data_IF_977493100612
#
_entry.id   IF_977493100612
#
_cell.length_a   1.000
_cell.length_b   1.000
_cell.length_c   1.000
_cell.angle_alpha   90.00
_cell.angle_beta   90.00
_cell.angle_gamma   90.00
#
_symmetry.space_group_name_H-M   'P 1'
#
loop_
_entity.id
_entity.type
_entity.pdbx_description
1 polymer ?
#
# COMPACT_ATOMS: atom_id res chain seq x y z
N UNK A 1 -7.20 -0.25 26.67
CA UNK A 1 -8.00 0.03 24.80
C UNK A 1 -7.01 1.29 24.76
N UNK A 2 -6.47 1.20 23.86
CA UNK A 2 -5.28 2.21 23.44
C UNK A 2 -6.65 3.63 22.92
N UNK A 3 -6.52 4.27 22.71
CA UNK A 3 -7.74 5.54 22.01
C UNK A 3 -7.21 5.70 21.19
N UNK A 4 -7.68 6.12 19.74
CA UNK A 4 -7.19 6.17 18.38
C UNK A 4 -6.83 8.07 18.97
N UNK A 5 -7.55 8.54 19.65
CA UNK A 5 -6.91 9.84 20.32
C UNK A 5 -6.05 10.45 20.64
N UNK A 6 -5.06 8.94 20.92
CA UNK A 6 -3.54 8.59 21.87
C UNK A 6 -2.60 8.79 20.66
N UNK A 7 -2.69 8.52 19.55
CA UNK A 7 -2.32 8.69 18.67
C UNK A 7 -1.48 9.69 17.80
N UNK A 8 -0.43 9.28 17.23
CA UNK A 8 -0.05 10.79 16.53
C UNK A 8 -0.68 10.71 15.37
N UNK A 9 -0.19 11.87 14.88
CA UNK A 9 -1.21 12.16 13.38
C UNK A 9 -0.27 11.40 12.18
N UNK A 10 0.91 10.87 12.28
CA UNK A 10 1.38 9.98 11.02
C UNK A 10 0.82 8.37 11.32
N UNK A 11 0.52 8.14 13.13
CA UNK A 11 0.28 6.89 13.60
C UNK A 11 -1.22 6.45 12.87
N UNK A 12 -1.73 7.55 13.10
CA UNK A 12 -3.53 7.23 12.78
C UNK A 12 -3.49 7.47 10.81
N UNK A 13 -2.48 7.67 9.98
CA UNK A 13 -2.49 7.79 8.71
C UNK A 13 -2.30 6.14 8.41
N UNK A 14 -1.14 5.92 9.06
CA UNK A 14 -0.53 4.18 9.00
C UNK A 14 -1.23 3.42 9.19
N UNK A 15 -2.72 3.99 10.37
CA UNK A 15 -3.82 2.96 11.39
C UNK A 15 -4.75 2.12 10.07
N UNK A 16 -5.48 3.73 9.49
CA UNK A 16 -5.98 3.88 8.45
C UNK A 16 -5.73 2.96 7.22
N UNK A 17 -4.40 3.26 6.65
CA UNK A 17 -3.85 2.88 4.73
C UNK A 17 -3.98 1.17 5.32
N UNK A 18 -3.45 0.56 7.02
CA UNK A 18 -3.37 -1.04 7.05
C UNK A 18 -5.11 -1.43 7.17
N UNK A 19 -5.75 -1.18 7.77
CA UNK A 19 -6.94 -1.17 7.95
C UNK A 19 -7.53 -1.25 6.45
N UNK A 20 -7.26 -0.42 5.68
CA UNK A 20 -7.94 -0.51 4.24
C UNK A 20 -6.97 -1.65 3.31
N UNK A 21 -5.83 -1.89 3.53
CA UNK A 21 -5.20 -2.69 3.04
C UNK A 21 -5.43 -4.22 3.35
N UNK A 22 -5.90 -4.87 4.65
CA UNK A 22 -6.23 -5.93 5.03
C UNK A 22 -7.66 -5.99 4.53
N UNK A 23 -8.71 -5.09 4.05
CA UNK A 23 -9.83 -5.26 3.13
C UNK A 23 -9.66 -5.48 1.32
N UNK A 24 -8.85 -5.20 1.17
CA UNK A 24 -8.08 -6.04 -0.10
C UNK A 24 -8.06 -4.76 -0.94
N UNK A 25 -7.59 -3.43 -0.41
CA UNK A 25 -7.50 -2.33 -1.57
C UNK A 25 -5.93 -2.15 -1.63
N UNK A 26 -5.25 -1.80 -2.63
CA UNK A 26 -3.85 -1.30 -3.02
C UNK A 26 -4.06 -0.01 -2.23
N UNK A 27 -3.34 0.28 -1.70
CA UNK A 27 -3.17 1.74 -0.64
C UNK A 27 -1.88 2.77 -0.90
N UNK A 28 -1.82 3.32 -1.35
CA UNK A 28 -0.66 4.23 -1.96
C UNK A 28 -0.88 5.96 -0.87
N UNK A 29 0.20 5.79 -0.21
CA UNK A 29 0.43 7.05 0.68
C UNK A 29 1.12 8.45 -0.41
N UNK A 30 0.07 9.45 0.11
CA UNK A 30 0.71 10.32 -1.08
C UNK A 30 1.61 11.49 -0.06
N UNK A 31 2.23 11.29 1.01
CA UNK A 31 3.48 11.60 1.47
C UNK A 31 3.04 12.85 2.14
N UNK A 32 4.02 13.21 2.95
CA UNK A 32 3.58 14.65 4.29
C UNK A 32 3.13 16.03 3.90
N UNK A 33 1.74 16.04 3.86
CA UNK A 33 1.46 17.18 3.56
C UNK A 33 1.67 18.12 2.38
N UNK A 34 1.86 17.69 1.17
CA UNK A 34 1.91 18.52 0.34
C UNK A 34 1.07 19.33 -0.26
N UNK A 35 1.52 19.50 -1.48
CA UNK A 35 0.60 20.58 -2.42
C UNK A 35 -0.79 20.07 -3.36
N UNK A 36 -1.16 18.47 -2.55
CA UNK A 36 -2.32 18.02 -3.15
C UNK A 36 -3.11 18.31 -2.26
N UNK A 37 -3.19 19.09 -1.55
CA UNK A 37 -5.24 19.41 -1.32
C UNK A 37 -5.36 18.69 -0.35
N UNK A 38 -4.44 18.19 0.87
CA UNK A 38 -4.58 17.50 1.75
C UNK A 38 -5.58 16.06 1.66
N UNK A 39 -4.65 15.27 0.32
CA UNK A 39 -5.12 14.19 0.25
C UNK A 39 -4.32 13.03 0.72
N UNK A 40 -4.67 12.06 2.15
CA UNK A 40 -3.11 11.63 2.98
C UNK A 40 -3.17 10.20 2.31
N UNK A 41 -4.34 9.44 1.49
CA UNK A 41 -3.94 8.14 0.73
C UNK A 41 -4.91 7.95 -0.41
N UNK A 42 -4.36 6.62 -1.21
CA UNK A 42 -5.07 6.98 -2.26
C UNK A 42 -5.26 5.54 -2.42
N UNK A 43 -6.76 5.01 -2.57
CA UNK A 43 -7.39 3.73 -2.47
C UNK A 43 -7.50 3.01 -3.64
N UNK A 44 -6.99 2.06 -3.97
CA UNK A 44 -7.40 1.48 -5.67
C UNK A 44 -8.37 -0.01 -5.06
N UNK A 45 -9.36 -0.21 -5.75
CA UNK A 45 -9.66 -1.55 -5.96
C UNK A 45 -10.66 -1.80 -7.48
N UNK A 46 -10.66 -2.68 -7.52
CA UNK A 46 -11.71 -3.15 -8.96
C UNK A 46 -11.18 -1.90 -10.07
N UNK A 47 -10.72 -1.50 -10.10
CA UNK A 47 -10.18 -0.29 -10.97
C UNK A 47 -11.22 0.97 -10.66
N UNK A 48 -11.39 1.05 -9.65
CA UNK A 48 -11.92 2.65 -8.90
C UNK A 48 -10.66 3.05 -8.32
N UNK A 49 -10.56 3.90 -8.06
CA UNK A 49 -9.59 5.29 -7.64
C UNK A 49 -10.32 6.06 -6.70
N UNK A 50 -10.27 5.77 -5.20
CA UNK A 50 -10.65 6.80 -4.21
C UNK A 50 -9.38 7.64 -3.23
N UNK A 51 -9.86 8.82 -3.43
CA UNK A 51 -8.94 9.80 -2.36
C UNK A 51 -9.28 9.76 -0.73
N UNK A 52 -8.81 9.44 -0.11
CA UNK A 52 -9.00 9.47 1.32
C UNK A 52 -8.34 11.08 1.79
N UNK A 53 -8.65 11.46 2.79
CA UNK A 53 -8.62 12.39 3.93
C UNK A 53 -8.55 11.86 5.07
N UNK A 54 -7.52 12.40 6.02
CA UNK A 54 -7.35 12.02 7.34
C UNK A 54 -7.42 13.01 8.75
N UNK A 55 -8.65 12.87 9.41
CA UNK A 55 -8.60 13.85 10.82
C UNK A 55 -8.75 13.39 11.73
N UNK A 56 -7.40 13.34 12.70
CA UNK A 56 -7.53 13.35 13.88
C UNK A 56 -7.69 14.44 14.87
N UNK A 57 -9.37 14.39 14.87
CA UNK A 57 -9.95 15.49 15.89
C UNK A 57 -9.81 15.36 17.21
N UNK A 58 -9.68 15.47 18.13
CA UNK A 58 -9.73 14.85 19.45
C UNK A 58 -10.88 15.56 20.51
N UNK A 59 -11.60 16.50 19.87
CA UNK A 59 -12.47 17.20 20.54
C UNK A 59 -13.52 18.15 19.64
N UNK A 60 -13.20 17.76 18.49
CA UNK A 60 -13.84 18.66 17.54
C UNK A 60 -14.91 18.14 16.51
N UNK A 61 -15.80 18.33 15.64
CA UNK A 61 -16.39 17.71 14.91
C UNK A 61 -16.13 18.13 13.29
N UNK A 62 -15.88 17.33 12.90
CA UNK A 62 -15.40 17.63 11.05
C UNK A 62 -16.25 17.98 10.41
N UNK A 63 -16.28 19.21 9.68
CA UNK A 63 -17.25 21.04 9.21
C UNK A 63 -17.47 20.37 7.96
N UNK A 64 -18.62 20.25 7.11
CA UNK A 64 -18.90 20.47 6.14
C UNK A 64 -17.63 21.14 5.02
N UNK A 65 -16.74 22.44 5.32
CA UNK A 65 -15.56 22.78 4.47
C UNK A 65 -14.82 21.43 4.27
N UNK A 66 -14.24 20.62 4.65
CA UNK A 66 -13.66 19.50 4.32
C UNK A 66 -13.77 18.45 3.63
N UNK A 67 -15.41 18.40 3.77
CA UNK A 67 -15.84 17.60 2.37
C UNK A 67 -16.23 18.34 1.08
N UNK A 68 -16.32 19.31 1.47
CA UNK A 68 -16.40 20.65 0.38
C UNK A 68 -15.56 20.26 -0.75
N UNK A 69 -14.33 20.61 0.42
CA UNK A 69 -13.14 20.18 -0.34
C UNK A 69 -12.31 19.08 -1.12
N UNK A 70 -12.76 18.31 -0.41
CA UNK A 70 -12.55 16.90 -0.47
C UNK A 70 -13.89 16.39 -1.72
N UNK A 71 -14.78 16.62 -1.89
CA UNK A 71 -15.43 16.86 -3.04
C UNK A 71 -15.27 17.38 -4.42
N UNK A 72 -14.72 18.64 -4.09
CA UNK A 72 -13.78 19.76 -5.22
C UNK A 72 -12.67 18.56 -6.10
N UNK A 73 -12.13 18.17 -5.07
CA UNK A 73 -10.48 17.18 -5.63
C UNK A 73 -10.96 16.46 -6.26
N UNK A 74 -12.44 15.60 -6.58
CA UNK A 74 -12.71 14.54 -7.05
C UNK A 74 -12.66 14.56 -9.00
N UNK A 75 -12.76 15.95 -9.16
CA UNK A 75 -12.78 16.49 -10.91
C UNK A 75 -11.15 16.61 -10.94
N UNK A 76 -10.52 17.03 -10.41
CA UNK A 76 -8.96 17.71 -10.11
C UNK A 76 -7.90 16.00 -10.46
N UNK A 77 -8.50 15.08 -9.40
CA UNK A 77 -7.16 13.99 -9.72
C UNK A 77 -8.27 12.92 -10.47
N UNK A 78 -9.27 13.21 -11.15
CA UNK A 78 -9.95 12.22 -11.78
C UNK A 78 -10.54 10.87 -11.39
N UNK A 79 -10.99 11.08 -9.81
CA UNK A 79 -10.62 9.61 -8.82
C UNK A 79 -12.84 9.64 -8.81
N UNK A 80 -12.92 8.13 -8.49
CA UNK A 80 -14.24 7.61 -8.73
C UNK A 80 -15.22 8.22 -7.13
N UNK A 81 -14.34 7.91 -6.37
CA UNK A 81 -14.48 8.59 -5.26
C UNK A 81 -13.89 9.28 -4.24
N UNK A 82 -14.36 9.92 -3.19
CA UNK A 82 -13.54 10.29 -1.94
C UNK A 82 -13.91 9.62 -0.38
N UNK A 83 -12.97 10.19 0.26
CA UNK A 83 -13.51 9.72 1.65
C UNK A 83 -13.13 10.85 2.91
N UNK A 84 -13.67 10.99 3.96
CA UNK A 84 -12.93 11.89 4.76
C UNK A 84 -12.91 10.45 5.94
N UNK A 85 -12.05 10.49 6.42
CA UNK A 85 -11.19 9.56 8.04
C UNK A 85 -11.39 10.10 9.02
N UNK A 86 -12.03 9.78 10.12
CA UNK A 86 -12.16 10.85 11.22
C UNK A 86 -11.61 10.10 12.67
N UNK A 87 -10.84 10.59 13.72
CA UNK A 87 -11.02 9.87 14.52
C UNK A 87 -12.27 10.55 15.57
N UNK A 88 -13.04 11.23 15.21
CA UNK A 88 -14.10 11.91 16.09
C UNK A 88 -15.34 12.03 14.88
N UNK A 89 -16.11 12.88 15.35
CA UNK A 89 -17.61 12.43 14.30
C UNK A 89 -17.62 13.85 13.19
N UNK A 90 -18.91 13.81 12.64
CA UNK A 90 -18.95 14.44 11.84
C UNK A 90 -20.05 15.50 11.96
N UNK A 91 -20.17 16.88 11.66
CA UNK A 91 -21.20 17.74 11.74
C UNK A 91 -22.62 17.49 10.98
N UNK A 92 -23.54 17.88 11.62
CA UNK A 92 -24.97 17.56 10.43
C UNK A 92 -24.99 18.18 9.55
N UNK A 93 -24.39 18.99 8.97
CA UNK A 93 -23.71 19.50 7.77
C UNK A 93 -23.39 19.15 6.74
N UNK A 94 -21.78 18.62 7.26
CA UNK A 94 -20.85 17.36 6.68
C UNK A 94 -21.95 16.52 6.14
N UNK A 95 -22.41 15.50 7.27
CA UNK A 95 -23.69 14.43 6.32
C UNK A 95 -24.51 14.91 5.63
N UNK A 96 -25.33 15.73 5.58
CA UNK A 96 -26.17 16.13 4.67
C UNK A 96 -25.92 16.51 3.31
N UNK A 97 -24.34 17.18 3.26
CA UNK A 97 -23.66 17.60 2.53
C UNK A 97 -23.41 16.44 1.18
N UNK A 98 -23.29 15.33 1.92
CA UNK A 98 -22.37 13.67 1.21
C UNK A 98 -23.41 13.20 0.56
N UNK A 99 -24.67 13.49 0.80
CA UNK A 99 -26.22 12.62 0.13
C UNK A 99 -26.26 12.58 -1.06
N UNK A 100 -26.39 11.58 -2.25
CA UNK A 100 -26.16 11.87 -3.06
C UNK A 100 -25.01 11.80 -3.77
N UNK A 101 -23.52 11.99 -3.16
CA UNK A 101 -22.48 12.23 -3.97
C UNK A 101 -21.42 11.10 -3.45
N UNK A 102 -20.55 11.06 -4.11
CA UNK A 102 -19.43 10.17 -3.99
C UNK A 102 -18.46 10.17 -2.94
N UNK A 103 -18.92 10.39 -2.64
CA UNK A 103 -18.33 10.76 -0.98
C UNK A 103 -18.50 10.24 0.63
N UNK A 104 -17.65 9.64 0.92
CA UNK A 104 -17.89 8.57 2.49
C UNK A 104 -17.52 9.38 3.38
N UNK A 105 -18.45 9.38 4.27
CA UNK A 105 -17.56 10.23 5.70
C UNK A 105 -17.58 8.72 6.93
N UNK A 106 -16.02 8.20 7.46
CA UNK A 106 -16.05 7.25 7.91
C UNK A 106 -15.55 8.42 9.84
N UNK A 107 -16.61 7.94 10.37
CA UNK A 107 -16.49 8.29 11.98
C UNK A 107 -15.43 7.59 12.91
N UNK A 108 -14.68 7.87 13.73
CA UNK A 108 -14.10 7.16 14.90
C UNK A 108 -14.19 6.04 14.98
N UNK A 109 -15.55 5.66 15.41
CA UNK A 109 -16.97 4.42 15.89
C UNK A 109 -16.72 3.63 14.62
N UNK A 110 -16.56 4.07 13.22
CA UNK A 110 -16.45 3.15 12.28
C UNK A 110 -15.42 2.38 12.04
N UNK A 111 -14.11 3.38 12.21
CA UNK A 111 -12.93 3.15 11.51
C UNK A 111 -12.46 1.87 12.94
N UNK A 112 -13.24 2.03 14.29
CA UNK A 112 -12.58 0.73 14.60
C UNK A 112 -13.32 -0.01 14.98
N UNK A 113 -14.95 -0.02 14.55
CA UNK A 113 -15.23 -1.16 14.11
C UNK A 113 -14.86 -2.33 12.81
N UNK A 114 -14.33 -1.76 11.55
CA UNK A 114 -13.03 -2.14 10.66
C UNK A 114 -11.77 -2.42 11.20
N UNK A 115 -11.58 -2.01 11.97
CA UNK A 115 -9.99 -2.55 12.87
C UNK A 115 -10.64 -3.56 13.29
N UNK A 116 -11.21 -3.95 13.81
CA UNK A 116 -11.81 -4.97 15.32
C UNK A 116 -11.91 -6.18 14.02
N UNK A 117 -12.96 -5.74 13.09
CA UNK A 117 -13.25 -7.18 11.79
C UNK A 117 -12.58 -7.63 11.09
N UNK A 118 -10.94 -7.21 10.93
CA UNK A 118 -9.84 -7.12 10.26
C UNK A 118 -9.09 -7.92 11.41
N UNK A 119 -8.66 -7.67 12.47
CA UNK A 119 -7.87 -8.70 13.65
C UNK A 119 -8.89 -9.85 13.98
N UNK A 120 -10.30 -9.79 13.63
CA UNK A 120 -11.05 -11.10 13.88
C UNK A 120 -11.20 -12.06 12.69
N UNK A 121 -10.69 -11.67 11.87
CA UNK A 121 -10.60 -12.30 10.63
C UNK A 121 -9.96 -13.15 10.69
N UNK A 122 -9.85 -14.34 10.89
CA UNK A 122 -8.20 -15.45 10.67
C UNK A 122 -7.78 -15.37 9.44
N UNK A 123 -6.84 -15.27 9.38
CA UNK A 123 -5.81 -15.31 8.18
C UNK A 123 -5.84 -16.49 7.38
N UNK A 124 -6.81 -16.52 6.91
CA UNK A 124 -7.68 -17.29 5.98
C UNK A 124 -7.12 -17.80 4.52
N UNK A 125 -5.70 -16.78 3.94
CA UNK A 125 -4.92 -16.99 3.09
C UNK A 125 -5.08 -18.90 3.06
N UNK A 126 -5.28 -19.97 2.74
CA UNK A 126 -4.74 -21.06 3.11
C UNK A 126 -2.81 -20.96 2.83
N UNK A 127 -1.90 -21.28 3.45
CA UNK A 127 -0.47 -21.85 3.05
C UNK A 127 -0.15 -22.18 1.93
N UNK A 128 -1.25 -23.08 1.76
CA UNK A 128 -1.38 -24.00 0.96
C UNK A 128 -1.26 -23.55 -1.01
N UNK A 129 -1.12 -22.31 -0.77
CA UNK A 129 -0.76 -21.55 -2.50
C UNK A 129 1.08 -20.92 -2.35
N UNK A 130 1.48 -21.58 -0.98
CA UNK A 130 2.85 -21.03 -1.25
C UNK A 130 3.22 -22.65 -1.17
N UNK A 131 3.10 -23.33 -1.58
CA UNK A 131 3.91 -24.55 -2.17
C UNK A 131 5.10 -23.97 -3.21
N UNK A 132 6.24 -24.32 -2.93
CA UNK A 132 6.80 -23.89 -4.08
C UNK A 132 6.46 -25.42 -4.88
N UNK A 133 5.70 -24.73 -6.17
CA UNK A 133 5.79 -25.83 -7.08
C UNK A 133 7.56 -25.67 -7.63
N UNK A 134 8.41 -26.97 -6.61
CA UNK A 134 9.20 -27.32 -7.64
C UNK A 134 8.59 -27.63 -9.03
N UNK A 135 8.58 -26.53 -9.49
CA UNK A 135 8.67 -26.81 -10.98
C UNK A 135 10.25 -26.94 -11.46
N UNK A 136 10.43 -28.18 -11.58
CA UNK A 136 11.99 -28.53 -12.76
C UNK A 136 12.06 -27.50 -13.34
N UNK A 137 12.56 -27.08 -13.74
CA UNK A 137 13.53 -26.24 -14.54
C UNK A 137 14.22 -26.93 -15.55
N UNK A 138 13.00 -27.51 -16.21
CA UNK A 138 12.94 -27.84 -17.52
C UNK A 138 13.11 -27.23 -18.74
N UNK A 139 13.74 -25.90 -18.52
CA UNK A 139 13.65 -25.00 -19.63
C UNK A 139 15.56 -24.83 -19.84
N UNK A 140 15.95 -25.16 -20.60
CA UNK A 140 17.73 -25.05 -21.18
C UNK A 140 17.79 -23.69 -21.39
N UNK A 141 17.87 -22.86 -20.12
CA UNK A 141 19.35 -21.74 -20.64
C UNK A 141 20.19 -22.67 -21.31
N UNK A 142 20.49 -22.33 -22.23
CA UNK A 142 21.79 -22.12 -22.90
C UNK A 142 22.50 -22.04 -21.77
N UNK A 143 23.54 -22.59 -21.34
CA UNK A 143 24.27 -22.50 -20.12
C UNK A 143 25.79 -21.78 -21.05
N UNK A 144 25.88 -20.29 -20.65
CA UNK A 144 27.27 -20.47 -21.74
C UNK A 144 28.36 -21.43 -21.10
N UNK A 145 29.20 -21.93 -21.99
CA UNK A 145 30.16 -22.78 -21.67
C UNK A 145 31.72 -21.97 -21.69
N UNK A 146 32.42 -22.41 -20.93
CA UNK A 146 33.62 -21.70 -21.14
C UNK A 146 34.29 -22.15 -22.68
N UNK A 147 34.96 -21.31 -23.42
CA UNK A 147 35.45 -21.64 -24.61
C UNK A 147 36.27 -22.44 -24.57
N UNK A 148 37.39 -22.52 -23.24
CA UNK A 148 38.15 -23.38 -23.31
C UNK A 148 38.24 -24.65 -22.60
N UNK A 149 37.49 -24.70 -22.19
CA UNK A 149 37.39 -25.94 -21.22
C UNK A 149 36.00 -26.96 -21.16
N UNK A 150 34.91 -26.15 -22.04
CA UNK A 150 33.73 -26.05 -22.02
C UNK A 150 32.85 -26.83 -20.64
N UNK A 151 33.52 -26.36 -19.73
CA UNK A 151 32.78 -26.16 -18.07
C UNK A 151 31.71 -24.91 -18.13
N UNK A 152 30.94 -25.15 -17.33
CA UNK A 152 29.78 -24.16 -17.54
C UNK A 152 29.89 -22.93 -16.68
N UNK A 153 29.82 -21.55 -17.07
CA UNK A 153 29.94 -20.32 -16.46
C UNK A 153 29.18 -19.93 -14.96
N UNK A 154 30.03 -20.03 -14.27
CA UNK A 154 29.42 -19.18 -12.93
C UNK A 154 29.35 -17.71 -12.59
N UNK A 155 28.47 -16.95 -12.08
CA UNK A 155 28.00 -15.49 -11.74
C UNK A 155 30.16 -15.36 -10.49
N UNK A 156 29.91 -14.24 -10.96
CA UNK A 156 31.63 -14.02 -10.15
C UNK A 156 31.52 -12.38 -9.70
N UNK A 157 31.70 -12.26 -8.63
CA UNK A 157 32.33 -10.50 -7.99
C UNK A 157 33.86 -10.26 -8.22
N UNK A 158 33.86 -8.91 -8.89
CA UNK A 158 34.82 -8.52 -9.16
C UNK A 158 35.56 -7.92 -8.06
N UNK A 159 36.80 -8.49 -6.97
CA UNK A 159 36.88 -7.89 -5.80
C UNK A 159 37.07 -6.53 -5.58
N UNK A 160 37.44 -5.82 -6.65
CA UNK A 160 38.31 -4.43 -7.11
C UNK A 160 37.57 -3.92 -7.20
N UNK A 161 36.28 -3.59 -8.14
CA UNK A 161 35.21 -3.02 -8.97
C UNK A 161 33.96 -2.99 -8.37
N UNK A 162 33.92 -4.24 -7.83
CA UNK A 162 32.34 -4.82 -7.62
C UNK A 162 31.57 -5.67 -8.57
N UNK A 163 31.97 -5.01 -9.80
CA UNK A 163 31.36 -5.90 -10.65
C UNK A 163 30.87 -7.13 -10.83
N UNK A 164 30.08 -7.48 -11.10
CA UNK A 164 29.48 -9.25 -11.67
C UNK A 164 29.57 -9.80 -13.01
N UNK A 165 30.70 -10.57 -13.15
CA UNK A 165 30.71 -11.62 -14.63
C UNK A 165 30.67 -12.82 -14.21
N UNK A 166 30.78 -13.66 -15.81
CA UNK A 166 30.75 -15.01 -15.69
C UNK A 166 32.17 -15.40 -16.19
N UNK A 167 32.13 -16.02 -15.06
CA UNK A 167 33.63 -16.80 -14.94
C UNK A 167 33.46 -18.02 -14.77
N UNK A 168 34.56 -18.74 -15.56
CA UNK A 168 34.87 -20.60 -15.55
C UNK A 168 34.71 -20.78 -14.30
N UNK A 169 33.84 -22.03 -14.38
CA UNK A 169 33.89 -22.21 -13.15
C UNK A 169 35.47 -23.52 -12.37
N UNK A 170 36.04 -23.47 -13.06
CA UNK A 170 37.03 -24.58 -13.06
C UNK A 170 38.62 -23.30 -13.04
N UNK A 171 38.15 -22.10 -12.61
CA UNK A 171 38.97 -20.89 -12.26
C UNK A 171 40.10 -21.26 -10.93
N UNK A 172 41.07 -21.70 -10.98
CA UNK A 172 41.60 -21.24 -11.42
C UNK A 172 42.72 -21.59 -12.16
N UNK A 173 42.51 -22.88 -12.76
CA UNK A 173 42.51 -24.47 -12.99
C UNK A 173 42.30 -24.02 -14.59
N UNK A 174 41.11 -23.15 -14.95
CA UNK A 174 40.96 -22.38 -16.26
C UNK A 174 41.09 -20.94 -16.59
N UNK A 175 41.66 -20.55 -16.95
CA UNK A 175 41.79 -18.50 -17.02
C UNK A 175 40.70 -18.51 -18.74
N UNK A 176 39.64 -19.23 -19.14
CA UNK A 176 38.92 -18.80 -19.76
C UNK A 176 38.00 -17.59 -19.51
#
# INVERSE_FOLDING_TARGET
>A
MESLATTGWRNFELLVGEAFRRQGYAVEETGLGGADGGIDLILRRNGKRTLVQCKQWRRQQVGVAVVREMYGLLAHHKADAAMVVSSGKFSRDAQAFVAGKPVALVPGAELLRMIREVQTRPITEPLERLEPTLATPTQAATAATCRKCAAPLVERKNRTTGELFMGCSRFPACRG
#
